data_IF_763201637645
#
_entry.id   IF_763201637645
#
_cell.length_a   1.000
_cell.length_b   1.000
_cell.length_c   1.000
_cell.angle_alpha   90.00
_cell.angle_beta   90.00
_cell.angle_gamma   90.00
#
_symmetry.space_group_name_H-M   'P 1'
#
loop_
_entity.id
_entity.type
_entity.pdbx_description
1 polymer ?
#
# COMPACT_ATOMS: atom_id res chain seq x y z
N UNK A 1 42.41 -11.12 12.15
CA UNK A 1 41.08 -9.93 11.97
C UNK A 1 40.68 -10.18 11.09
N UNK A 2 39.39 -10.05 10.33
CA UNK A 2 38.89 -9.97 8.74
C UNK A 2 38.71 -8.78 9.00
N UNK A 3 39.12 -8.15 7.62
CA UNK A 3 38.34 -6.71 7.21
C UNK A 3 37.19 -6.74 7.70
N UNK A 4 36.49 -5.29 7.84
CA UNK A 4 35.35 -4.78 7.72
C UNK A 4 34.39 -5.03 6.90
N UNK A 5 33.55 -5.93 6.62
CA UNK A 5 32.87 -6.48 5.71
C UNK A 5 31.44 -5.76 5.72
N UNK A 6 30.86 -4.75 4.61
CA UNK A 6 29.98 -4.79 4.30
C UNK A 6 28.53 -5.83 4.15
N UNK A 7 27.63 -5.74 5.38
CA UNK A 7 26.89 -7.24 5.15
C UNK A 7 25.31 -6.51 5.05
N UNK A 8 24.79 -7.17 4.15
CA UNK A 8 23.12 -6.93 3.90
C UNK A 8 22.14 -7.80 3.69
N UNK A 9 21.26 -7.63 5.11
CA UNK A 9 20.21 -9.16 5.01
C UNK A 9 18.74 -8.43 4.48
N UNK A 10 18.62 -8.65 3.62
CA UNK A 10 17.59 -8.41 2.99
C UNK A 10 15.63 -9.48 3.72
N UNK A 11 14.94 -8.46 3.90
CA UNK A 11 13.31 -8.81 4.79
C UNK A 11 12.82 -8.89 3.27
N UNK A 12 11.35 -9.92 3.79
CA UNK A 12 10.49 -9.99 3.09
C UNK A 12 9.26 -8.54 3.97
N UNK A 13 8.82 -7.63 2.92
CA UNK A 13 7.89 -6.79 3.60
C UNK A 13 8.56 -5.78 4.38
N UNK A 14 8.18 -5.44 5.26
CA UNK A 14 8.89 -4.14 6.15
C UNK A 14 9.51 -5.26 7.67
N UNK A 15 10.53 -4.66 7.97
CA UNK A 15 11.56 -5.53 8.64
C UNK A 15 10.54 -5.28 10.51
N UNK A 16 9.65 -4.57 10.73
CA UNK A 16 9.37 -4.07 11.92
C UNK A 16 8.05 -4.76 12.06
N UNK A 17 7.29 -4.94 11.40
CA UNK A 17 5.48 -4.99 10.76
C UNK A 17 6.00 -6.91 11.18
N UNK A 18 5.49 -7.68 12.20
CA UNK A 18 5.41 -8.71 12.39
C UNK A 18 7.12 -9.36 12.00
N UNK A 19 7.77 -8.75 12.04
CA UNK A 19 9.16 -8.99 11.76
C UNK A 19 9.87 -10.11 13.23
N UNK A 20 11.37 -10.49 12.89
CA UNK A 20 11.91 -10.85 14.20
C UNK A 20 13.37 -9.67 13.98
N UNK A 21 12.78 -8.84 13.92
CA UNK A 21 14.20 -8.01 13.82
C UNK A 21 14.35 -7.16 15.44
N UNK A 22 13.48 -7.14 15.81
CA UNK A 22 14.18 -7.00 17.26
C UNK A 22 15.69 -8.06 18.20
N UNK A 23 15.22 -9.07 18.09
CA UNK A 23 16.37 -10.02 18.61
C UNK A 23 17.59 -10.18 17.98
N UNK A 24 17.42 -9.51 16.49
CA UNK A 24 19.06 -8.97 15.58
C UNK A 24 19.44 -8.58 16.45
N UNK A 25 18.49 -7.14 16.16
CA UNK A 25 19.23 -5.49 16.33
C UNK A 25 20.08 -5.69 18.01
N UNK A 26 19.40 -6.69 19.12
CA UNK A 26 19.75 -6.45 20.23
C UNK A 26 21.50 -7.28 20.38
N UNK A 27 21.42 -8.34 19.68
CA UNK A 27 22.64 -8.62 19.09
C UNK A 27 24.06 -7.81 18.49
N UNK A 28 22.96 -7.27 17.43
CA UNK A 28 24.30 -6.43 16.80
C UNK A 28 24.39 -5.33 17.85
N UNK A 29 23.92 -4.88 18.20
CA UNK A 29 23.78 -3.57 19.62
C UNK A 29 24.91 -4.41 20.40
N UNK A 30 24.88 -5.47 21.43
CA UNK A 30 25.17 -5.90 22.36
C UNK A 30 26.66 -6.17 21.75
N UNK A 31 27.30 -6.87 20.17
CA UNK A 31 28.27 -7.02 19.60
C UNK A 31 28.91 -5.77 19.08
N UNK A 32 28.50 -4.57 19.77
CA UNK A 32 29.19 -3.11 18.96
C UNK A 32 29.25 -2.72 17.28
N UNK A 33 28.17 -3.84 16.75
CA UNK A 33 28.45 -3.63 15.27
C UNK A 33 27.12 -2.18 14.78
N UNK A 34 27.93 -1.56 14.26
CA UNK A 34 26.74 -0.51 13.23
C UNK A 34 25.67 -0.61 12.73
N UNK A 35 24.59 -0.69 12.25
CA UNK A 35 23.71 -1.32 11.59
C UNK A 35 22.59 0.28 11.35
N UNK A 36 22.06 -0.11 10.10
CA UNK A 36 21.43 1.07 9.42
C UNK A 36 19.79 0.05 9.21
N UNK A 37 18.49 0.40 9.32
CA UNK A 37 17.34 -0.47 8.80
C UNK A 37 16.45 0.38 8.16
N UNK A 38 16.70 0.06 6.82
CA UNK A 38 15.83 0.39 5.54
C UNK A 38 14.38 -0.08 5.89
N UNK A 39 13.59 0.69 5.47
CA UNK A 39 11.94 0.56 5.52
C UNK A 39 11.86 -0.23 4.09
N UNK A 40 10.84 -1.12 4.33
CA UNK A 40 10.07 -2.03 3.08
C UNK A 40 8.83 -1.51 3.10
N UNK A 41 8.40 -2.16 1.69
CA UNK A 41 7.03 -2.01 1.96
C UNK A 41 6.55 -3.32 1.90
N UNK A 42 5.40 -3.12 3.24
CA UNK A 42 4.87 -3.93 3.88
C UNK A 42 3.47 -4.93 2.82
N UNK A 43 3.27 -5.92 2.81
CA UNK A 43 2.29 -7.17 2.46
C UNK A 43 0.96 -6.12 3.30
N UNK A 44 1.00 -5.85 4.21
CA UNK A 44 -0.24 -5.54 4.34
C UNK A 44 -1.10 -4.19 3.85
N UNK A 45 0.61 -3.30 2.98
CA UNK A 45 -0.37 -2.58 2.34
C UNK A 45 -0.03 -2.05 0.71
N UNK A 46 0.53 -3.10 0.52
CA UNK A 46 0.71 -3.92 -0.90
C UNK A 46 -0.46 -4.57 -1.46
N UNK A 47 -0.36 -5.46 -0.74
CA UNK A 47 -2.08 -6.77 -0.87
C UNK A 47 -2.99 -6.18 -1.26
N UNK A 48 -3.56 -5.25 -0.37
CA UNK A 48 -4.96 -4.42 -0.47
C UNK A 48 -5.06 -3.48 -1.83
N UNK A 49 -4.19 -3.10 -1.66
CA UNK A 49 -3.46 -1.38 -3.01
C UNK A 49 -3.53 -2.81 -4.21
N UNK A 50 -2.83 -3.46 -4.44
CA UNK A 50 -2.97 -4.29 -5.79
C UNK A 50 -3.78 -5.02 -6.12
N UNK A 51 -5.18 -5.52 -5.00
CA UNK A 51 -5.94 -5.85 -5.28
C UNK A 51 -7.55 -5.08 -5.34
N UNK A 52 -7.16 -3.77 -5.39
CA UNK A 52 -7.82 -2.67 -5.34
C UNK A 52 -8.95 -2.47 -4.01
N UNK A 53 -8.47 -2.64 -3.06
CA UNK A 53 -8.91 -2.41 -1.80
C UNK A 53 -8.30 -1.89 -1.01
N UNK A 54 -9.07 -0.22 -0.59
CA UNK A 54 -8.55 0.64 0.05
C UNK A 54 -8.55 -0.41 1.48
N UNK A 55 -7.85 0.22 2.92
CA UNK A 55 -7.93 -0.65 4.00
C UNK A 55 -8.59 0.49 5.16
N UNK A 56 -9.21 1.86 4.69
CA UNK A 56 -9.85 2.81 5.01
C UNK A 56 -10.70 3.66 3.99
N UNK A 57 -12.41 3.75 4.24
CA UNK A 57 -12.57 5.06 3.81
C UNK A 57 -13.80 5.23 4.20
N UNK A 58 -13.78 6.83 3.69
CA UNK A 58 -14.76 7.88 4.99
C UNK A 58 -16.27 7.37 5.03
N UNK A 59 -16.95 6.56 4.51
CA UNK A 59 -17.91 5.84 4.83
C UNK A 59 -17.90 4.50 5.13
N UNK A 60 -17.31 3.48 4.48
CA UNK A 60 -17.30 2.15 5.16
C UNK A 60 -16.01 1.45 6.32
N UNK A 61 -15.02 2.60 6.15
CA UNK A 61 -13.62 2.03 7.40
C UNK A 61 -12.94 2.84 7.73
N UNK A 62 -13.49 3.43 9.38
CA UNK A 62 -12.73 5.00 10.11
C UNK A 62 -11.32 4.57 10.83
N UNK A 63 -11.32 3.07 10.53
CA UNK A 63 -10.53 2.11 11.69
C UNK A 63 -9.96 1.14 10.95
N UNK A 64 -8.74 0.73 11.08
CA UNK A 64 -8.33 -1.11 10.67
C UNK A 64 -7.09 -1.36 11.80
N UNK A 65 -7.64 -2.37 11.99
CA UNK A 65 -6.55 -3.22 12.90
C UNK A 65 -5.38 -4.60 11.96
N UNK A 66 -4.76 -4.80 12.49
CA UNK A 66 -3.44 -6.06 11.96
C UNK A 66 -3.42 -6.76 12.76
N UNK A 67 -3.42 -8.28 12.37
CA UNK A 67 -2.96 -9.40 13.57
C UNK A 67 -2.45 -10.49 12.60
N UNK A 68 -1.62 -11.14 13.09
CA UNK A 68 -1.18 -12.37 12.97
C UNK A 68 -2.23 -13.57 13.02
N UNK A 69 -2.03 -14.91 12.10
CA UNK A 69 -3.34 -15.89 12.40
C UNK A 69 -2.62 -16.50 13.73
N UNK A 70 -1.56 -16.70 14.52
CA UNK A 70 -1.90 -16.74 15.65
C UNK A 70 -2.27 -15.96 16.50
N UNK A 71 -1.81 -14.54 16.65
CA UNK A 71 -2.95 -14.18 17.51
C UNK A 71 -4.63 -13.49 17.51
N UNK A 72 -4.82 -13.65 16.23
CA UNK A 72 -6.29 -14.21 15.67
C UNK A 72 -6.84 -15.30 16.75
N UNK A 73 -6.06 -16.74 16.41
CA UNK A 73 -6.35 -17.57 17.12
C UNK A 73 -6.62 -17.49 18.51
N UNK A 74 -5.45 -17.08 19.23
CA UNK A 74 -5.40 -16.96 20.64
C UNK A 74 -6.19 -15.90 21.42
N UNK A 75 -6.50 -15.00 21.00
CA UNK A 75 -7.20 -13.91 21.14
C UNK A 75 -8.52 -14.25 22.37
N UNK A 76 -8.16 -13.37 23.38
CA UNK A 76 -9.32 -13.77 24.55
C UNK A 76 -10.91 -13.26 24.12
N UNK A 77 -11.91 -13.77 24.98
CA UNK A 77 -13.32 -13.47 24.14
C UNK A 77 -13.31 -11.90 24.07
N UNK A 78 -12.34 -11.42 25.06
CA UNK A 78 -12.25 -9.82 25.22
C UNK A 78 -11.61 -8.69 24.22
N UNK A 79 -10.60 -9.73 23.63
CA UNK A 79 -9.73 -9.23 22.85
C UNK A 79 -10.54 -9.54 21.06
N UNK A 80 -11.55 -10.64 21.15
CA UNK A 80 -12.57 -10.58 20.47
C UNK A 80 -13.27 -9.44 19.95
N UNK A 81 -14.14 -9.52 20.89
CA UNK A 81 -14.84 -8.15 20.84
C UNK A 81 -14.39 -7.00 20.39
N UNK A 82 -13.32 -6.76 20.93
CA UNK A 82 -12.67 -5.28 20.58
C UNK A 82 -12.15 -5.49 19.21
N UNK A 83 -11.93 -6.66 18.41
CA UNK A 83 -11.61 -6.64 17.51
C UNK A 83 -12.82 -6.46 16.36
N UNK A 84 -13.99 -7.19 16.80
CA UNK A 84 -15.46 -6.49 16.51
C UNK A 84 -15.70 -5.29 16.28
N UNK A 85 -15.30 -4.54 16.82
CA UNK A 85 -15.54 -3.14 16.96
C UNK A 85 -14.87 -2.34 15.89
N UNK A 86 -13.71 -2.83 15.10
CA UNK A 86 -12.96 -2.17 14.47
C UNK A 86 -13.51 -2.52 12.82
N UNK A 87 -13.56 -1.26 12.21
CA UNK A 87 -14.50 -1.82 11.15
C UNK A 87 -13.58 -2.53 10.04
N UNK A 88 -11.84 -2.39 9.49
CA UNK A 88 -11.42 -3.37 8.85
C UNK A 88 -10.26 -4.24 9.60
N UNK A 89 -10.57 -5.78 9.47
CA UNK A 89 -9.39 -6.39 9.67
C UNK A 89 -8.49 -6.38 8.63
N UNK A 90 -6.86 -6.64 9.11
CA UNK A 90 -6.34 -7.72 8.19
C UNK A 90 -5.35 -8.49 8.41
N UNK A 91 -5.42 -9.62 8.02
CA UNK A 91 -4.70 -10.49 8.93
C UNK A 91 -3.44 -11.22 7.88
N UNK A 92 -2.40 -11.06 8.32
CA UNK A 92 -1.17 -11.54 8.47
C UNK A 92 -1.13 -13.10 8.59
N UNK A 93 -0.40 -13.66 7.89
CA UNK A 93 0.00 -15.51 8.44
C UNK A 93 -0.93 -16.08 9.05
N UNK A 94 -2.03 -16.29 7.78
CA UNK A 94 -3.30 -16.82 8.20
C UNK A 94 -3.90 -17.44 7.10
N UNK A 95 -3.29 -17.91 6.32
CA UNK A 95 -3.55 -19.04 5.56
C UNK A 95 -4.51 -20.05 5.74
N UNK A 96 -2.95 -20.70 6.55
CA UNK A 96 -3.71 -22.01 7.20
C UNK A 96 -4.64 -21.89 8.56
N UNK A 97 -5.16 -20.78 9.31
CA UNK A 97 -5.67 -21.01 10.47
C UNK A 97 -6.89 -19.95 9.58
N UNK A 98 -7.48 -19.98 8.69
CA UNK A 98 -8.60 -18.96 7.99
C UNK A 98 -9.55 -19.63 8.77
N UNK A 99 -10.37 -20.86 8.66
CA UNK A 99 -11.24 -21.81 9.27
C UNK A 99 -11.24 -21.03 10.80
N UNK A 100 -10.15 -21.14 11.41
CA UNK A 100 -10.57 -20.98 12.89
C UNK A 100 -10.58 -19.45 13.38
N UNK A 101 -10.31 -18.55 12.26
CA UNK A 101 -9.65 -17.59 12.80
C UNK A 101 -11.85 -17.09 11.99
N UNK A 102 -12.10 -17.06 10.87
CA UNK A 102 -13.05 -17.05 10.41
C UNK A 102 -14.44 -17.19 11.83
N UNK A 103 -14.31 -18.88 11.96
CA UNK A 103 -15.42 -19.39 13.32
C UNK A 103 -15.21 -18.05 14.47
N UNK A 104 -14.06 -18.01 15.06
CA UNK A 104 -13.55 -16.77 16.40
C UNK A 104 -14.50 -15.39 16.00
N UNK A 105 -14.22 -14.93 14.75
CA UNK A 105 -15.01 -13.46 14.73
C UNK A 105 -16.07 -13.77 14.41
N UNK A 106 -16.56 -14.69 14.33
CA UNK A 106 -18.40 -15.09 14.00
C UNK A 106 -18.88 -14.96 15.09
N UNK A 107 -18.32 -16.36 16.28
CA UNK A 107 -19.08 -16.56 17.09
C UNK A 107 -18.43 -15.20 18.56
N UNK A 108 -17.73 -14.50 18.02
CA UNK A 108 -17.15 -13.26 18.81
C UNK A 108 -18.71 -12.03 18.57
N UNK A 109 -19.47 -12.07 17.39
CA UNK A 109 -20.42 -11.40 17.03
C UNK A 109 -19.90 -10.56 15.85
N UNK A 110 -19.31 -11.04 14.72
CA UNK A 110 -19.01 -10.51 13.58
C UNK A 110 -19.86 -11.06 13.03
N UNK A 111 -20.63 -10.41 12.05
CA UNK A 111 -21.67 -10.71 10.74
C UNK A 111 -20.83 -11.78 10.21
N UNK A 112 -21.83 -12.90 9.99
CA UNK A 112 -20.98 -13.82 9.19
C UNK A 112 -21.29 -13.47 7.10
N UNK A 113 -22.00 -12.26 6.73
CA UNK A 113 -22.07 -11.52 5.87
C UNK A 113 -21.28 -10.36 5.87
N UNK A 114 -20.23 -10.74 6.00
CA UNK A 114 -19.38 -9.56 6.20
C UNK A 114 -17.69 -9.98 5.29
N UNK A 115 -17.48 -8.82 4.21
CA UNK A 115 -16.59 -8.94 3.32
C UNK A 115 -15.85 -9.48 3.44
N UNK A 116 -15.18 -10.45 2.37
CA UNK A 116 -13.70 -10.67 3.03
C UNK A 116 -13.12 -10.99 1.41
N UNK A 117 -11.70 -10.41 1.54
CA UNK A 117 -10.70 -10.27 0.34
C UNK A 117 -9.21 -11.29 1.21
N UNK A 118 -9.19 -12.14 0.17
CA UNK A 118 -7.98 -13.19 0.05
C UNK A 118 -7.33 -12.40 -0.85
N UNK A 119 -6.05 -12.33 -1.40
CA UNK A 119 -5.19 -12.13 -2.11
C UNK A 119 -3.80 -12.67 -1.95
N UNK A 120 -3.28 -13.79 -2.47
CA UNK A 120 -2.14 -14.39 -2.40
C UNK A 120 -1.09 -14.03 -3.39
N UNK A 121 0.05 -14.07 -2.92
CA UNK A 121 1.74 -13.95 -3.78
C UNK A 121 1.00 -12.69 -4.51
N UNK A 122 1.00 -11.90 -3.61
CA UNK A 122 0.62 -10.20 -4.04
C UNK A 122 1.86 -9.57 -4.28
N UNK A 123 1.58 -8.70 -5.90
CA UNK A 123 2.97 -8.50 -6.65
C UNK A 123 3.44 -9.14 -7.44
N UNK A 124 3.07 -10.44 -7.43
CA UNK A 124 3.58 -11.64 -8.56
C UNK A 124 2.66 -11.68 -9.66
N UNK A 125 3.60 -12.33 -10.87
CA UNK A 125 2.63 -12.84 -11.63
C UNK A 125 1.10 -13.70 -11.26
N UNK A 126 1.70 -14.70 -10.08
CA UNK A 126 0.82 -15.91 -10.00
C UNK A 126 -0.33 -14.86 -8.89
N UNK A 127 -0.19 -13.76 -9.07
CA UNK A 127 -1.52 -13.23 -8.13
C UNK A 127 -2.37 -13.64 -7.72
N UNK A 128 -3.26 -14.40 -6.69
CA UNK A 128 -4.33 -15.22 -6.63
C UNK A 128 -5.12 -14.25 -6.10
N UNK A 129 -6.79 -14.56 -6.37
CA UNK A 129 -7.22 -13.61 -5.17
C UNK A 129 -8.80 -14.38 -4.95
N UNK A 130 -9.21 -14.71 -3.83
CA UNK A 130 -10.59 -14.56 -3.70
C UNK A 130 -11.50 -13.85 -2.94
N UNK A 131 -13.04 -13.78 -3.12
CA UNK A 131 -13.50 -12.86 -3.02
C UNK A 131 -14.83 -13.37 -2.48
N UNK A 132 -15.37 -13.17 -0.69
CA UNK A 132 -16.75 -13.76 -0.44
C UNK A 132 -16.93 -13.25 0.90
N UNK A 133 -17.68 -13.93 1.83
CA UNK A 133 -18.03 -13.36 3.39
C UNK A 133 -17.42 -14.03 4.29
N UNK A 134 -17.23 -13.39 5.69
CA UNK A 134 -16.78 -14.97 6.93
C UNK A 134 -17.62 -15.77 6.52
N UNK A 135 -18.76 -16.00 5.88
CA UNK A 135 -19.73 -17.50 6.18
C UNK A 135 -19.23 -17.87 4.93
N UNK A 136 -18.59 -17.53 3.63
CA UNK A 136 -18.56 -18.24 2.70
C UNK A 136 -17.39 -18.41 2.30
N UNK A 137 -16.13 -17.81 2.89
CA UNK A 137 -15.26 -17.73 2.19
C UNK A 137 -14.36 -19.03 2.76
N UNK A 138 -14.63 -19.91 3.40
CA UNK A 138 -14.06 -21.24 3.72
C UNK A 138 -14.14 -22.19 2.59
N UNK A 139 -15.41 -21.88 1.83
CA UNK A 139 -16.35 -23.17 1.07
C UNK A 139 -15.25 -22.26 -0.50
N UNK A 140 -15.24 -20.85 -0.67
CA UNK A 140 -14.41 -20.46 -2.44
C UNK A 140 -13.03 -20.67 -2.04
N UNK A 141 -12.43 -21.09 -0.63
CA UNK A 141 -10.98 -21.19 -0.76
C UNK A 141 -10.85 -23.09 -0.64
N UNK A 142 -12.13 -23.82 -0.55
CA UNK A 142 -12.02 -25.32 -0.53
C UNK A 142 -10.98 -26.01 -1.19
N UNK A 143 -9.33 -26.49 -0.70
CA UNK A 143 -8.85 -27.45 -1.77
C UNK A 143 -7.21 -26.40 -1.72
N UNK A 144 -7.58 -25.16 -1.45
CA UNK A 144 -6.07 -24.16 -2.12
C UNK A 144 -5.74 -24.22 -0.92
N UNK A 145 -4.05 -24.12 -1.15
CA UNK A 145 -3.40 -23.53 -0.12
C UNK A 145 -2.80 -21.90 -0.45
N UNK A 146 -3.29 -21.28 0.88
CA UNK A 146 -3.46 -19.62 0.95
C UNK A 146 -2.12 -19.45 1.19
N UNK A 147 -1.73 -19.75 1.57
CA UNK A 147 -0.22 -18.87 2.34
C UNK A 147 1.17 -18.71 0.94
N UNK A 148 1.54 -17.91 0.87
CA UNK A 148 1.56 -16.49 1.48
C UNK A 148 0.00 -15.53 1.02
N UNK A 149 -0.28 -15.32 2.12
CA UNK A 149 -1.96 -14.45 1.87
C UNK A 149 -1.93 -13.53 2.50
N UNK A 150 -2.48 -12.33 2.26
CA UNK A 150 -3.15 -11.50 3.07
C UNK A 150 -4.58 -11.58 2.98
N UNK A 151 -5.22 -10.76 4.21
CA UNK A 151 -6.76 -11.21 4.34
C UNK A 151 -7.55 -9.91 5.00
N UNK A 152 -8.31 -9.49 4.05
CA UNK A 152 -8.84 -8.18 4.43
C UNK A 152 -10.27 -8.67 4.74
N UNK A 153 -10.66 -8.04 6.38
CA UNK A 153 -12.21 -8.56 6.35
C UNK A 153 -12.78 -7.38 6.84
N UNK A 154 -13.64 -6.54 6.27
CA UNK A 154 -14.39 -5.38 6.62
C UNK A 154 -15.70 -5.28 5.29
N UNK A 155 -15.77 -4.37 5.34
CA UNK A 155 -17.26 -3.44 4.17
C UNK A 155 -16.03 -2.57 3.13
N UNK A 156 -14.95 -2.58 3.49
CA UNK A 156 -14.20 -2.62 2.50
C UNK A 156 -13.55 -3.28 1.15
N UNK A 157 -13.62 -4.60 1.73
CA UNK A 157 -13.25 -5.49 1.09
C UNK A 157 -14.18 -6.37 0.11
N UNK A 158 -15.36 -5.27 -0.11
CA UNK A 158 -15.99 -5.79 -1.79
C UNK A 158 -16.11 -4.34 -2.95
N UNK A 159 -14.92 -3.98 -2.24
CA UNK A 159 -14.48 -2.45 -3.28
C UNK A 159 -13.50 -2.92 -4.12
N UNK A 160 -13.49 -2.74 -5.16
CA UNK A 160 -12.51 -3.15 -6.49
C UNK A 160 -12.25 -1.77 -6.68
N UNK A 161 -11.07 -0.87 -6.45
CA UNK A 161 -10.87 0.63 -7.12
C UNK A 161 -9.90 0.16 -8.36
N UNK A 162 -10.60 0.45 -9.32
CA UNK A 162 -9.71 -0.35 -10.44
C UNK A 162 -8.27 -0.05 -10.30
N UNK A 163 -6.91 -0.70 -9.94
CA UNK A 163 -5.45 -0.33 -10.06
C UNK A 163 -5.21 -1.12 -11.81
N UNK A 164 -5.43 -0.27 -12.58
CA UNK A 164 -4.80 -1.06 -13.68
C UNK A 164 -3.72 -1.73 -13.40
N UNK A 165 -3.55 -3.15 -13.38
CA UNK A 165 -2.16 -4.52 -13.24
C UNK A 165 -1.76 -4.05 -14.63
N UNK A 166 -0.49 -3.47 -14.62
CA UNK A 166 0.42 -3.90 -15.67
C UNK A 166 0.66 -4.67 -16.77
N UNK A 167 -0.83 -5.13 -17.10
CA UNK A 167 -1.12 -6.22 -18.01
C UNK A 167 -0.03 -6.35 -18.91
N UNK A 168 1.30 -6.45 -18.65
CA UNK A 168 2.00 -7.31 -20.48
C UNK A 168 2.35 -8.31 -19.86
N UNK A 169 2.34 -9.61 -20.25
CA UNK A 169 3.09 -10.71 -20.29
C UNK A 169 4.58 -10.34 -19.81
N UNK A 170 4.97 -11.17 -18.85
CA UNK A 170 6.37 -11.60 -18.19
C UNK A 170 7.31 -11.96 -19.67
N UNK A 171 8.41 -11.40 -20.32
CA UNK A 171 8.97 -12.62 -20.95
C UNK A 171 8.84 -14.37 -20.08
N UNK A 172 9.81 -15.24 -21.16
CA UNK A 172 9.95 -16.06 -20.62
C UNK A 172 11.49 -16.48 -19.76
N UNK A 173 11.78 -17.63 -19.19
CA UNK A 173 13.05 -17.21 -18.50
C UNK A 173 14.10 -16.91 -19.31
N UNK A 174 14.31 -17.06 -20.36
CA UNK A 174 15.64 -17.19 -21.01
C UNK A 174 16.09 -15.48 -21.35
N UNK A 175 15.66 -14.84 -21.17
CA UNK A 175 15.54 -13.50 -21.29
C UNK A 175 16.20 -12.68 -20.28
N UNK A 176 16.23 -13.59 -18.94
CA UNK A 176 16.93 -12.63 -17.74
C UNK A 176 18.76 -12.40 -17.91
N UNK A 177 19.67 -13.17 -18.99
CA UNK A 177 20.85 -12.79 -18.93
C UNK A 177 21.36 -11.80 -19.61
N UNK A 178 20.84 -11.52 -20.88
CA UNK A 178 20.41 -9.96 -22.13
C UNK A 178 20.14 -8.65 -21.19
N UNK A 179 18.92 -8.88 -20.65
CA UNK A 179 18.11 -7.49 -19.68
C UNK A 179 19.02 -7.28 -18.61
N UNK A 180 19.97 -7.52 -17.83
CA UNK A 180 21.05 -7.17 -17.24
C UNK A 180 21.64 -5.71 -17.67
N UNK A 181 21.58 -6.01 -18.83
CA UNK A 181 22.69 -4.81 -19.96
C UNK A 181 21.57 -3.76 -20.44
N UNK A 182 20.14 -4.24 -20.56
CA UNK A 182 19.37 -3.06 -21.18
C UNK A 182 17.90 -2.84 -20.00
N UNK A 183 18.44 -2.20 -18.79
CA UNK A 183 17.23 -1.37 -17.84
C UNK A 183 17.15 -0.01 -18.58
N UNK A 184 16.53 0.30 -19.66
CA UNK A 184 15.38 1.15 -19.60
C UNK A 184 14.89 1.67 -17.89
N UNK A 185 14.96 2.70 -17.81
CA UNK A 185 14.25 3.49 -16.64
C UNK A 185 13.16 3.22 -16.68
N UNK A 186 12.48 2.73 -15.36
CA UNK A 186 11.10 3.04 -15.34
C UNK A 186 10.45 4.30 -15.79
N UNK A 187 11.62 5.40 -15.21
CA UNK A 187 10.71 6.99 -15.75
C UNK A 187 10.47 6.61 -17.10
N UNK A 188 11.26 6.37 -18.14
CA UNK A 188 11.03 6.19 -19.59
C UNK A 188 9.04 5.82 -20.29
N UNK A 189 8.69 4.55 -18.84
CA UNK A 189 7.76 4.09 -19.70
C UNK A 189 7.00 5.35 -19.45
N UNK A 190 6.53 6.12 -18.93
CA UNK A 190 5.56 7.48 -18.46
C UNK A 190 6.12 8.67 -19.09
N UNK A 191 4.46 9.32 -19.67
CA UNK A 191 5.02 10.37 -20.19
C UNK A 191 4.92 12.09 -18.65
N UNK A 192 3.72 11.51 -18.06
CA UNK A 192 3.41 12.00 -17.20
C UNK A 192 3.27 11.26 -15.66
N UNK A 193 3.49 12.34 -15.01
CA UNK A 193 3.51 12.20 -13.30
C UNK A 193 2.97 12.78 -12.43
N UNK A 194 1.63 12.66 -11.95
CA UNK A 194 0.56 12.68 -10.29
C UNK A 194 1.33 12.36 -9.27
N UNK A 195 1.92 13.59 -8.77
CA UNK A 195 2.35 13.56 -7.36
C UNK A 195 1.39 14.06 -6.08
N UNK A 196 1.42 13.50 -5.50
CA UNK A 196 0.75 14.07 -4.16
C UNK A 196 1.78 14.57 -3.34
N UNK A 197 1.14 16.12 -2.93
CA UNK A 197 1.89 17.07 -2.28
C UNK A 197 2.16 16.54 -0.53
N UNK A 198 1.19 16.61 0.37
CA UNK A 198 1.71 16.40 1.58
C UNK A 198 2.00 14.92 2.37
N UNK A 199 3.22 14.94 2.96
CA UNK A 199 3.85 13.63 2.77
C UNK A 199 4.71 13.15 1.68
N UNK A 200 4.89 13.67 0.79
CA UNK A 200 5.48 13.36 -0.68
C UNK A 200 6.72 14.36 -0.99
N UNK A 201 5.89 15.78 -1.02
CA UNK A 201 6.91 16.58 -1.46
C UNK A 201 7.23 17.38 -0.53
N UNK A 202 6.23 17.32 1.00
CA UNK A 202 7.10 18.14 1.90
C UNK A 202 6.86 17.40 3.12
N UNK A 203 6.71 17.87 4.39
CA UNK A 203 6.66 17.14 5.76
C UNK A 203 7.30 17.78 7.17
N UNK A 204 6.87 17.88 7.82
CA UNK A 204 7.64 18.30 9.20
C UNK A 204 8.32 19.72 9.09
N UNK A 205 7.93 20.30 8.35
CA UNK A 205 8.13 21.49 8.32
C UNK A 205 9.22 22.38 6.98
N UNK A 206 9.50 21.40 6.52
CA UNK A 206 10.51 21.81 5.00
C UNK A 206 9.95 20.51 3.83
N UNK A 207 11.03 20.88 2.53
CA UNK A 207 10.63 19.64 1.86
C UNK A 207 11.37 19.03 1.73
N UNK A 208 10.98 17.33 1.37
CA UNK A 208 11.50 16.17 1.54
C UNK A 208 13.08 16.08 0.78
N UNK A 209 13.97 15.93 0.94
CA UNK A 209 15.44 15.62 0.54
C UNK A 209 14.89 14.79 -0.77
N UNK A 210 16.10 15.58 -2.17
CA UNK A 210 15.96 15.00 -3.29
C UNK A 210 15.10 15.15 -4.24
N UNK A 211 13.42 16.16 -3.64
CA UNK A 211 12.16 16.04 -4.40
C UNK A 211 12.89 17.43 -5.50
N UNK A 212 12.76 18.38 -4.70
CA UNK A 212 13.31 19.46 -6.00
C UNK A 212 14.37 18.99 -6.92
N UNK A 213 15.46 17.97 -6.94
CA UNK A 213 16.62 17.43 -7.55
C UNK A 213 15.47 16.37 -8.75
N UNK A 214 14.86 15.48 -8.12
CA UNK A 214 14.08 14.23 -8.51
C UNK A 214 13.08 15.03 -9.55
N UNK A 215 12.33 16.27 -9.39
CA UNK A 215 11.50 16.69 -10.02
C UNK A 215 12.34 17.78 -11.78
N UNK A 216 13.06 18.22 -10.81
CA UNK A 216 14.14 18.78 -11.92
C UNK A 216 14.59 17.66 -12.86
N UNK A 217 14.71 16.25 -12.70
CA UNK A 217 15.28 15.22 -13.38
C UNK A 217 14.65 14.81 -14.27
N UNK A 218 12.94 14.78 -14.06
CA UNK A 218 11.84 14.47 -14.57
C UNK A 218 11.78 15.16 -15.41
N UNK A 219 11.45 16.78 -15.43
CA UNK A 219 11.14 17.88 -16.46
C UNK A 219 12.49 17.59 -17.39
N UNK A 220 13.98 17.42 -17.34
CA UNK A 220 14.89 17.28 -18.21
C UNK A 220 14.65 16.43 -18.71
N UNK A 221 14.11 15.40 -18.71
CA UNK A 221 13.31 13.97 -19.45
C UNK A 221 12.12 14.26 -20.16
N UNK A 222 11.80 15.09 -20.24
CA UNK A 222 10.75 15.90 -20.79
C UNK A 222 9.35 15.36 -20.16
N UNK A 223 9.33 14.69 -18.59
CA UNK A 223 8.06 14.51 -18.21
C UNK A 223 7.26 15.41 -17.85
N UNK A 224 5.81 15.46 -17.99
CA UNK A 224 5.15 16.36 -17.57
C UNK A 224 4.55 16.05 -15.71
N UNK A 225 4.41 17.14 -14.79
CA UNK A 225 4.26 17.14 -13.54
C UNK A 225 3.01 17.63 -13.49
N UNK A 226 2.53 16.89 -12.47
CA UNK A 226 1.30 17.93 -11.99
C UNK A 226 1.10 17.58 -10.54
N UNK A 227 0.98 18.38 -9.48
CA UNK A 227 0.68 18.45 -8.27
C UNK A 227 -0.50 18.21 -7.67
N UNK A 228 -0.87 17.37 -7.21
CA UNK A 228 -2.60 17.19 -6.64
C UNK A 228 -2.81 16.67 -5.71
N UNK A 229 -3.62 17.51 -4.73
CA UNK A 229 -4.13 17.73 -3.43
C UNK A 229 -5.57 16.99 -3.39
N UNK A 230 -6.08 16.35 -2.30
CA UNK A 230 -6.91 16.35 -1.54
C UNK A 230 -7.88 17.88 -0.59
N UNK A 231 -6.41 18.81 -0.42
CA UNK A 231 -7.39 19.81 0.32
C UNK A 231 -7.84 20.86 -0.66
N UNK A 232 -9.07 20.89 -0.03
CA UNK A 232 -10.16 21.97 -0.63
C UNK A 232 -9.95 23.64 -0.30
N UNK A 233 -9.21 23.80 0.66
CA UNK A 233 -8.76 24.86 1.84
C UNK A 233 -8.04 25.93 0.81
N UNK A 234 -7.70 25.07 -0.19
CA UNK A 234 -6.03 26.31 -0.80
C UNK A 234 -6.77 26.62 -2.64
N UNK A 235 -6.84 27.60 -2.90
CA UNK A 235 -6.71 27.85 -4.50
C UNK A 235 -5.48 27.19 -5.26
N UNK A 236 -5.57 26.72 -6.77
CA UNK A 236 -4.44 26.27 -7.54
C UNK A 236 -3.32 27.44 -7.38
N UNK A 237 -3.27 28.71 -7.37
CA UNK A 237 -2.64 29.92 -7.16
C UNK A 237 -1.92 29.55 -5.79
N UNK A 238 -2.60 29.72 -4.58
CA UNK A 238 -1.94 29.37 -3.37
C UNK A 238 -1.07 28.63 -3.48
N UNK A 239 -1.19 27.39 -4.05
CA UNK A 239 -0.63 25.89 -3.54
C UNK A 239 0.72 26.14 -4.86
N UNK A 240 0.80 26.74 -5.91
CA UNK A 240 1.89 26.92 -6.86
C UNK A 240 2.84 28.10 -5.93
N UNK A 241 2.28 29.19 -5.24
CA UNK A 241 3.44 29.90 -4.49
C UNK A 241 3.79 29.38 -3.15
N UNK A 242 3.13 28.20 -2.87
CA UNK A 242 3.92 27.18 -1.74
C UNK A 242 5.01 26.21 -2.07
N UNK A 243 4.48 26.53 -3.65
CA UNK A 243 5.81 25.27 -4.31
C UNK A 243 7.08 25.78 -4.72
N UNK A 244 6.58 26.98 -4.94
CA UNK A 244 7.50 28.18 -5.27
C UNK A 244 8.29 28.95 -4.54
N UNK A 245 7.68 28.85 -3.32
CA UNK A 245 8.41 29.37 -1.81
C UNK A 245 9.17 28.28 -1.57
N UNK A 246 9.01 26.72 -1.66
CA UNK A 246 9.34 25.69 -1.15
C UNK A 246 10.84 25.34 -2.29
N UNK A 247 11.08 26.09 -3.69
CA UNK A 247 11.99 26.06 -4.73
C UNK A 247 11.53 25.03 -5.41
N UNK A 248 10.22 24.77 -5.41
CA UNK A 248 9.61 23.54 -6.24
C UNK A 248 9.09 24.53 -7.59
N UNK A 249 9.98 24.70 -8.88
CA UNK A 249 9.05 25.49 -9.77
C UNK A 249 7.89 24.70 -10.10
N UNK A 250 6.47 25.54 -10.29
CA UNK A 250 4.92 24.64 -10.58
C UNK A 250 4.68 26.11 -11.50
N UNK A 251 3.89 25.53 -12.76
CA UNK A 251 2.41 26.57 -13.48
C UNK A 251 1.24 26.37 -12.22
N UNK A 252 0.58 27.28 -12.66
CA UNK A 252 -0.74 27.03 -12.13
C UNK A 252 -1.49 25.69 -12.56
N UNK A 253 -1.37 25.57 -14.08
CA UNK A 253 -1.94 24.31 -15.07
C UNK A 253 -1.32 23.36 -14.23
N UNK A 254 -0.21 22.77 -13.52
CA UNK A 254 0.29 21.91 -13.07
C UNK A 254 -0.69 21.49 -11.73
N UNK A 255 -1.13 22.39 -11.03
CA UNK A 255 -1.84 21.91 -9.61
C UNK A 255 -2.95 21.75 -9.68
N UNK A 256 -3.51 20.74 -9.28
CA UNK A 256 -4.79 19.92 -9.39
C UNK A 256 -5.09 19.96 -7.67
N UNK A 257 -6.20 20.84 -7.46
CA UNK A 257 -6.79 20.63 -6.12
C UNK A 257 -8.67 20.10 -5.90
N UNK A 258 -8.68 19.30 -5.13
CA UNK A 258 -10.07 18.87 -5.15
C UNK A 258 -11.03 19.48 -5.43
N UNK A 259 -10.79 21.18 -5.04
CA UNK A 259 -11.81 21.77 -4.82
C UNK A 259 -12.07 22.07 -6.68
N UNK A 260 -11.13 22.55 -7.58
CA UNK A 260 -10.78 22.41 -8.92
C UNK A 260 -11.11 21.55 -9.84
N UNK A 261 -11.31 20.26 -9.23
CA UNK A 261 -11.51 19.29 -9.92
C UNK A 261 -12.92 18.68 -9.61
N UNK A 262 -13.50 19.19 -9.04
CA UNK A 262 -15.00 19.28 -8.07
C UNK A 262 -15.63 20.17 -9.52
N UNK A 263 -15.23 21.58 -9.52
CA UNK A 263 -15.76 22.62 -10.38
C UNK A 263 -15.27 22.20 -11.73
N UNK A 264 -14.57 21.89 -12.07
CA UNK A 264 -14.36 20.86 -13.97
C UNK A 264 -15.06 19.67 -13.87
N UNK A 265 -15.62 19.14 -13.09
CA UNK A 265 -16.44 17.74 -13.14
C UNK A 265 -17.93 18.37 -13.20
N UNK A 266 -18.18 19.41 -12.58
CA UNK A 266 -19.70 20.04 -12.36
C UNK A 266 -19.82 20.71 -14.15
N UNK A 267 -18.69 21.31 -14.56
CA UNK A 267 -18.53 22.20 -15.82
C UNK A 267 -19.15 21.52 -16.63
N UNK A 268 -18.23 20.16 -16.69
CA UNK A 268 -18.42 18.52 -17.85
C UNK A 268 -20.19 18.31 -17.80
N UNK A 269 -20.81 18.54 -16.79
CA UNK A 269 -22.28 17.81 -17.21
C UNK A 269 -23.15 18.48 -17.42
N UNK A 270 -24.04 17.78 -18.12
CA UNK A 270 -24.89 18.36 -18.99
C UNK A 270 -25.95 19.36 -18.63
N UNK A 271 -26.05 20.31 -19.03
CA UNK A 271 -27.05 21.10 -18.54
C UNK A 271 -28.46 19.94 -18.35
N UNK A 272 -28.91 20.43 -16.89
CA UNK A 272 -30.21 19.96 -16.84
C UNK A 272 -31.66 20.65 -17.44
N UNK A 273 -32.33 19.54 -18.94
CA UNK A 273 -33.20 20.07 -19.34
C UNK A 273 -34.58 20.31 -18.51
#
# INVERSE_FOLDING_TARGET
>A
VLPPTDSLHHYAGDPLIFGRTRSEIEHLLTAGVSFELVPGLSSLTAAPLLAGVPLTDPELSRSFAVLSGHDATSASPADLEALNSIDTLVLLMSGSKLEEVTGRLIRGGRDASTPVKIVKWAGREEQEEWSGTLGTIIEETRGESLSPCVIIIGQVAKLHLCCPRAGGEAPEEEEEEERSQQKGNIIDKFDSFLLDMDGVLWGGGGVIPGVVETLRKLREQGKRLFFVTNNSSKSRKQVKNKLEALGIPAEEEEVVTSGWAAAQHLQSLPEKV
#
